data_IF_942282681217
#
_entry.id   IF_942282681217
#
_cell.length_a   1.000
_cell.length_b   1.000
_cell.length_c   1.000
_cell.angle_alpha   90.00
_cell.angle_beta   90.00
_cell.angle_gamma   90.00
#
_symmetry.space_group_name_H-M   'P 1'
#
loop_
_entity.id
_entity.type
_entity.pdbx_description
1 polymer ?
#
# COMPACT_ATOMS: atom_id res chain seq x y z
N UNK A 1 -26.10 19.84 -57.97
CA UNK A 1 -27.01 20.30 -57.14
C UNK A 1 -26.40 20.47 -55.90
N UNK A 2 -26.03 21.80 -55.43
CA UNK A 2 -26.78 22.49 -54.71
C UNK A 2 -27.24 22.10 -53.29
N UNK A 3 -27.58 22.00 -52.08
CA UNK A 3 -26.98 23.51 -51.33
C UNK A 3 -26.65 23.41 -49.94
N UNK A 4 -26.13 23.73 -49.28
CA UNK A 4 -26.32 24.67 -48.05
C UNK A 4 -27.28 23.80 -47.16
N UNK A 5 -26.86 23.86 -45.74
CA UNK A 5 -27.00 25.07 -44.65
C UNK A 5 -26.56 24.98 -43.80
N UNK A 6 -25.15 25.76 -43.42
CA UNK A 6 -24.81 25.47 -41.69
C UNK A 6 -26.21 25.94 -40.89
N UNK A 7 -26.09 25.72 -39.90
CA UNK A 7 -27.23 26.13 -38.27
C UNK A 7 -26.10 26.30 -37.26
N UNK A 8 -25.51 27.69 -37.12
CA UNK A 8 -24.47 27.83 -36.25
C UNK A 8 -25.51 28.59 -35.01
N UNK A 9 -25.63 27.54 -33.88
CA UNK A 9 -26.22 28.22 -32.55
C UNK A 9 -25.02 28.90 -32.06
N UNK A 10 -24.96 30.40 -32.41
CA UNK A 10 -24.08 30.90 -31.20
C UNK A 10 -24.15 30.88 -29.72
N UNK A 11 -23.00 30.77 -28.90
CA UNK A 11 -23.55 31.29 -27.69
C UNK A 11 -22.93 30.51 -26.68
N UNK A 12 -22.12 30.18 -25.77
CA UNK A 12 -21.52 31.08 -25.12
C UNK A 12 -20.04 30.85 -24.86
N UNK A 13 -19.78 31.96 -24.97
CA UNK A 13 -17.79 32.21 -24.95
C UNK A 13 -17.64 31.67 -22.93
N UNK A 14 -17.36 30.16 -22.89
CA UNK A 14 -16.61 29.59 -21.74
C UNK A 14 -15.10 30.21 -21.64
N UNK A 15 -14.82 31.36 -22.18
CA UNK A 15 -13.37 31.90 -22.13
C UNK A 15 -13.24 32.05 -20.19
N UNK A 16 -12.69 31.18 -20.01
CA UNK A 16 -12.71 31.77 -18.33
C UNK A 16 -12.12 30.72 -17.35
N UNK A 17 -11.45 30.36 -16.40
CA UNK A 17 -10.21 29.70 -16.17
C UNK A 17 -10.84 28.43 -15.57
N UNK A 18 -12.57 28.08 -15.55
CA UNK A 18 -13.29 26.99 -15.64
C UNK A 18 -13.05 25.68 -16.32
N UNK A 19 -12.88 26.32 -17.64
CA UNK A 19 -12.49 25.39 -19.03
C UNK A 19 -10.95 24.87 -18.82
N UNK A 20 -10.01 25.64 -17.92
CA UNK A 20 -8.74 25.28 -17.51
C UNK A 20 -8.85 24.30 -16.66
N UNK A 21 -9.35 24.00 -15.98
CA UNK A 21 -9.74 23.22 -14.64
C UNK A 21 -10.34 22.19 -14.93
N UNK A 22 -11.83 21.99 -15.83
CA UNK A 22 -12.43 20.90 -15.91
C UNK A 22 -11.27 20.57 -17.28
N UNK A 23 -10.51 20.82 -17.71
CA UNK A 23 -9.46 19.67 -18.71
C UNK A 23 -8.30 19.52 -18.25
N UNK A 24 -7.82 19.94 -16.68
CA UNK A 24 -7.27 19.46 -15.42
C UNK A 24 -7.21 18.09 -15.30
N UNK A 25 -8.96 18.11 -14.49
CA UNK A 25 -9.85 17.13 -14.26
C UNK A 25 -9.48 16.02 -15.06
N UNK A 26 -9.60 15.89 -16.26
CA UNK A 26 -9.75 14.94 -17.22
C UNK A 26 -8.40 14.78 -17.71
N UNK A 27 -7.41 15.05 -17.26
CA UNK A 27 -6.00 14.72 -18.05
C UNK A 27 -5.13 14.02 -16.69
N UNK A 28 -5.67 13.49 -15.50
CA UNK A 28 -5.22 12.67 -14.79
C UNK A 28 -4.87 11.51 -15.43
N UNK A 29 -4.10 11.00 -15.43
CA UNK A 29 -3.44 9.59 -16.03
C UNK A 29 -4.30 8.46 -15.00
N UNK A 30 -5.06 7.76 -15.62
CA UNK A 30 -5.31 6.48 -14.85
C UNK A 30 -3.95 5.81 -14.50
N UNK A 31 -3.33 6.03 -13.03
CA UNK A 31 -2.72 4.87 -12.75
C UNK A 31 -3.20 3.54 -12.69
N UNK A 32 -3.31 2.66 -13.61
CA UNK A 32 -3.69 1.57 -13.11
C UNK A 32 -2.56 0.85 -12.24
N UNK A 33 -3.22 0.90 -11.14
CA UNK A 33 -2.19 0.08 -10.02
C UNK A 33 -2.02 -1.46 -10.74
N UNK A 34 -0.58 -1.65 -10.61
CA UNK A 34 -0.40 -2.64 -11.40
C UNK A 34 -0.84 -4.29 -10.44
N UNK A 35 -1.25 -5.31 -10.84
CA UNK A 35 -1.70 -6.42 -10.47
C UNK A 35 -1.28 -6.88 -8.68
N UNK A 36 -2.42 -7.03 -7.83
CA UNK A 36 -1.67 -7.07 -6.38
C UNK A 36 -0.54 -8.28 -6.32
N UNK A 37 -0.15 -9.10 -7.14
CA UNK A 37 0.84 -9.76 -6.85
C UNK A 37 2.46 -9.16 -7.38
N UNK A 38 2.57 -7.76 -7.98
CA UNK A 38 3.31 -7.40 -8.22
C UNK A 38 3.42 -5.87 -7.19
N UNK A 39 2.58 -5.64 -7.20
CA UNK A 39 2.28 -4.42 -5.63
C UNK A 39 3.28 -5.54 -4.47
N UNK A 40 3.08 -6.43 -4.47
CA UNK A 40 4.04 -7.20 -3.04
C UNK A 40 5.08 -7.76 -3.38
N UNK A 41 5.49 -8.13 -4.63
CA UNK A 41 7.00 -8.81 -5.06
C UNK A 41 7.60 -7.54 -4.61
N UNK A 42 7.29 -6.58 -5.21
CA UNK A 42 8.45 -5.18 -5.24
C UNK A 42 8.72 -4.87 -3.56
N UNK A 43 7.91 -4.97 -2.34
CA UNK A 43 7.80 -4.42 -1.18
C UNK A 43 8.67 -5.56 -0.91
N UNK A 44 8.12 -6.76 -1.33
CA UNK A 44 9.02 -7.70 0.01
C UNK A 44 10.07 -8.46 -0.77
N UNK A 45 10.77 -7.76 -1.98
CA UNK A 45 12.34 -7.65 -2.69
C UNK A 45 12.94 -6.48 -1.65
N UNK A 46 12.18 -5.18 -1.83
CA UNK A 46 12.72 -3.99 -0.92
C UNK A 46 13.04 -4.46 0.26
N UNK A 47 12.11 -5.52 1.27
CA UNK A 47 12.51 -6.07 2.40
C UNK A 47 13.24 -6.81 2.44
N UNK A 48 13.73 -7.69 1.49
CA UNK A 48 14.33 -8.58 1.33
C UNK A 48 16.36 -7.86 1.18
N UNK A 49 15.98 -7.26 0.35
CA UNK A 49 16.92 -5.81 0.21
C UNK A 49 17.75 -5.70 1.57
N UNK A 50 17.26 -4.82 2.29
CA UNK A 50 17.42 -4.16 3.68
C UNK A 50 17.84 -5.68 4.72
N UNK A 51 17.46 -6.60 4.39
CA UNK A 51 17.77 -8.00 5.32
C UNK A 51 18.75 -8.27 4.87
N UNK A 52 19.22 -8.26 3.90
CA UNK A 52 20.50 -8.94 3.61
C UNK A 52 21.60 -7.79 3.31
N UNK A 53 21.32 -6.94 3.32
CA UNK A 53 22.63 -5.46 3.58
C UNK A 53 23.58 -5.42 4.52
N UNK A 54 24.77 -5.92 4.01
CA UNK A 54 25.89 -6.17 5.29
C UNK A 54 26.08 -4.74 6.33
N UNK A 55 25.85 -3.55 5.89
CA UNK A 55 25.89 -2.10 6.50
C UNK A 55 25.06 -2.25 7.66
N UNK A 56 23.59 -2.77 8.03
CA UNK A 56 22.80 -3.05 8.97
C UNK A 56 23.22 -4.29 9.60
N UNK A 57 23.84 -5.20 9.20
CA UNK A 57 24.60 -6.81 9.65
C UNK A 57 24.20 -6.83 11.59
N UNK A 58 24.98 -5.95 12.17
CA UNK A 58 25.39 -5.72 13.52
C UNK A 58 24.18 -4.94 14.43
N UNK A 59 23.37 -4.70 13.27
CA UNK A 59 21.65 -3.47 13.79
C UNK A 59 20.79 -4.00 14.10
N UNK A 60 20.23 -5.02 14.32
CA UNK A 60 18.65 -6.02 14.04
C UNK A 60 17.67 -4.51 14.23
N UNK A 61 18.11 -3.52 15.21
CA UNK A 61 17.04 -2.76 15.53
C UNK A 61 16.78 -1.75 14.24
N UNK A 62 17.77 -1.20 13.81
CA UNK A 62 17.98 -0.22 12.75
C UNK A 62 17.19 -0.64 11.55
N UNK A 63 18.12 -2.38 11.07
CA UNK A 63 17.02 -3.14 9.90
C UNK A 63 15.90 -3.32 10.38
N UNK A 64 15.28 -3.37 11.24
CA UNK A 64 13.66 -3.56 11.65
C UNK A 64 13.22 -2.15 11.19
N UNK A 65 13.55 -1.48 11.84
CA UNK A 65 12.74 0.31 11.62
C UNK A 65 12.70 0.40 10.04
N UNK A 66 14.11 0.36 8.99
CA UNK A 66 14.07 -0.04 7.43
C UNK A 66 12.81 -0.96 7.17
N UNK A 67 13.31 -1.63 7.38
CA UNK A 67 11.98 -2.64 7.16
C UNK A 67 10.29 -2.16 7.29
N UNK A 68 10.24 -1.79 8.73
CA UNK A 68 8.73 -1.20 8.90
C UNK A 68 8.52 -0.22 8.57
N UNK A 69 9.32 0.56 8.18
CA UNK A 69 9.30 2.08 6.98
C UNK A 69 8.68 1.75 5.80
N UNK A 70 8.83 0.36 4.90
CA UNK A 70 8.40 -0.22 3.56
C UNK A 70 7.02 -0.29 3.79
N UNK A 71 6.94 -1.20 5.31
CA UNK A 71 5.49 -1.64 5.14
C UNK A 71 4.51 -0.32 5.78
N UNK A 72 4.49 0.62 6.05
CA UNK A 72 3.63 1.45 6.77
C UNK A 72 3.02 2.47 5.87
N UNK A 73 3.57 2.27 4.32
CA UNK A 73 2.91 2.83 2.93
C UNK A 73 1.75 1.76 2.42
N UNK A 74 2.10 0.54 3.37
CA UNK A 74 1.19 -1.11 2.22
C UNK A 74 0.56 -1.25 3.07
N UNK A 75 0.52 -1.36 4.67
CA UNK A 75 -0.23 -1.98 5.58
C UNK A 75 -1.26 -1.14 6.10
N UNK A 76 -2.42 -1.28 5.82
CA UNK A 76 -3.63 -0.79 7.10
C UNK A 76 -3.79 -0.74 8.14
N UNK A 77 -2.64 0.10 9.08
CA UNK A 77 -2.73 -0.80 10.47
C UNK A 77 -4.08 -0.68 10.95
N UNK A 78 -5.08 0.48 10.52
CA UNK A 78 -6.31 1.16 11.43
C UNK A 78 -7.33 -0.16 11.22
N UNK A 79 -7.67 -0.37 9.83
CA UNK A 79 -8.06 -2.10 10.00
C UNK A 79 -7.16 -3.21 10.28
N UNK A 80 -6.43 -3.69 10.39
CA UNK A 80 -5.94 -4.54 10.69
C UNK A 80 -7.04 -4.41 12.41
N UNK A 81 -6.65 -3.22 13.27
CA UNK A 81 -6.69 -3.14 14.64
C UNK A 81 -8.11 -3.10 14.89
N UNK A 82 -9.21 -2.72 14.01
CA UNK A 82 -10.48 -3.09 13.94
C UNK A 82 -10.87 -4.15 13.83
N UNK A 83 -10.17 -4.79 12.99
CA UNK A 83 -10.54 -6.20 12.76
C UNK A 83 -10.64 -7.11 14.30
N UNK A 84 -9.35 -6.42 14.79
CA UNK A 84 -8.55 -7.32 15.96
C UNK A 84 -9.56 -7.01 16.86
N UNK A 85 -9.71 -5.97 17.25
CA UNK A 85 -11.08 -4.97 18.38
C UNK A 85 -12.45 -5.65 17.84
N UNK A 86 -12.91 -5.61 17.00
CA UNK A 86 -14.38 -6.32 16.91
C UNK A 86 -14.98 -5.11 16.85
N UNK A 87 -16.58 -5.76 17.69
CA UNK A 87 -17.39 -4.68 17.75
C UNK A 87 -17.25 -3.36 18.34
N UNK A 88 -16.35 -3.93 19.85
CA UNK A 88 -15.75 -2.62 20.22
C UNK A 88 -15.05 -1.53 19.74
N UNK A 89 -14.47 -1.51 18.46
CA UNK A 89 -13.80 -0.83 17.85
C UNK A 89 -14.99 0.96 17.72
N UNK A 90 -16.06 0.14 16.84
CA UNK A 90 -17.24 1.57 16.49
C UNK A 90 -18.14 1.85 18.10
N UNK A 91 -17.34 1.47 19.24
CA UNK A 91 -17.55 1.88 20.46
C UNK A 91 -16.54 3.02 21.37
N UNK A 92 -15.40 2.64 20.44
CA UNK A 92 -14.54 4.17 20.84
C UNK A 92 -14.62 5.45 19.96
N UNK A 93 -14.20 6.25 20.98
CA UNK A 93 -13.60 7.26 20.24
C UNK A 93 -12.50 7.56 19.35
N UNK A 94 -12.45 8.34 18.22
CA UNK A 94 -11.08 8.20 17.54
C UNK A 94 -9.90 8.44 18.31
N UNK A 95 -9.68 9.02 19.03
CA UNK A 95 -8.51 8.90 20.08
C UNK A 95 -7.95 7.86 20.81
N UNK A 96 -9.01 6.88 20.93
CA UNK A 96 -9.28 5.78 21.60
C UNK A 96 -8.68 4.50 20.72
N UNK A 97 -9.19 4.93 19.32
CA UNK A 97 -8.78 4.49 18.36
C UNK A 97 -7.66 4.72 18.00
N UNK A 98 -7.04 5.56 18.07
CA UNK A 98 -5.90 6.33 17.36
C UNK A 98 -4.62 5.39 18.53
N UNK A 99 -4.97 5.63 19.47
CA UNK A 99 -4.11 5.22 20.62
C UNK A 99 -3.96 3.40 20.51
N UNK A 100 -4.97 2.75 20.24
CA UNK A 100 -5.09 1.50 19.87
C UNK A 100 -4.65 0.88 18.99
N UNK A 101 -4.41 1.81 17.95
CA UNK A 101 -4.00 1.24 16.74
C UNK A 101 -2.34 1.51 16.76
N UNK A 102 -1.98 2.71 17.56
CA UNK A 102 -0.41 2.70 18.10
C UNK A 102 0.19 1.38 18.90
N UNK A 103 -0.90 1.30 20.01
CA UNK A 103 -0.33 0.00 20.77
C UNK A 103 -0.22 -1.61 19.94
N UNK A 104 -0.83 -1.70 18.97
CA UNK A 104 -1.46 -3.08 17.97
C UNK A 104 -0.09 -2.63 17.54
N UNK A 105 0.35 -1.77 16.97
CA UNK A 105 1.39 -1.64 15.97
C UNK A 105 2.97 -1.78 16.41
N UNK A 106 2.41 -1.40 17.50
CA UNK A 106 3.73 -1.78 18.47
C UNK A 106 4.16 -3.25 18.80
N UNK A 107 2.84 -3.60 19.28
CA UNK A 107 3.35 -5.12 19.94
C UNK A 107 3.32 -5.86 18.71
N UNK A 108 2.75 -5.80 17.26
CA UNK A 108 3.35 -6.28 16.21
C UNK A 108 4.93 -6.11 16.05
N UNK A 109 5.13 -4.80 16.42
CA UNK A 109 6.59 -4.66 15.85
C UNK A 109 7.61 -5.11 16.71
N UNK A 110 7.53 -5.21 18.23
CA UNK A 110 8.21 -6.18 18.86
C UNK A 110 7.98 -7.70 18.66
N UNK A 111 6.85 -8.40 17.73
CA UNK A 111 7.16 -9.98 17.48
C UNK A 111 7.70 -9.36 16.67
N UNK A 112 8.12 -9.15 15.48
CA UNK A 112 8.66 -9.03 14.07
C UNK A 112 10.33 -8.52 14.39
N UNK A 113 10.50 -7.92 15.40
CA UNK A 113 12.10 -7.68 15.93
C UNK A 113 12.66 -9.51 15.75
N UNK A 114 12.07 -9.82 16.93
CA UNK A 114 12.63 -11.51 17.15
C UNK A 114 12.48 -12.05 15.55
N UNK A 115 11.61 -12.22 14.45
CA UNK A 115 11.56 -12.72 13.64
C UNK A 115 12.83 -12.04 12.28
N UNK A 116 13.13 -10.99 12.51
CA UNK A 116 14.11 -10.54 11.54
C UNK A 116 15.12 -10.64 12.14
N UNK A 117 15.62 -10.71 13.50
CA UNK A 117 16.54 -11.10 13.58
C UNK A 117 17.12 -12.45 13.25
N UNK A 118 15.85 -13.91 13.66
CA UNK A 118 16.47 -14.80 13.60
C UNK A 118 16.74 -15.08 12.27
N UNK A 119 16.20 -14.38 10.67
CA UNK A 119 16.40 -14.83 9.55
C UNK A 119 18.01 -13.86 9.26
N UNK A 120 18.37 -12.87 9.97
CA UNK A 120 19.06 -12.23 9.42
C UNK A 120 20.73 -13.28 10.03
N UNK A 121 20.43 -13.79 10.99
CA UNK A 121 21.10 -14.71 11.63
C UNK A 121 21.89 -15.76 10.83
N UNK A 122 20.73 -16.20 9.56
CA UNK A 122 21.60 -16.97 8.71
C UNK A 122 22.32 -16.41 6.95
N UNK A 123 23.03 -15.21 7.26
CA UNK A 123 23.04 -14.14 5.65
C UNK A 123 22.16 -14.49 4.70
N UNK A 124 20.87 -14.94 4.94
CA UNK A 124 19.88 -15.46 3.73
C UNK A 124 18.71 -14.61 3.51
N UNK A 125 18.45 -14.94 1.91
CA UNK A 125 17.22 -13.91 1.61
C UNK A 125 15.82 -14.77 1.91
N UNK A 126 14.80 -14.12 2.50
CA UNK A 126 13.47 -14.87 2.65
C UNK A 126 13.27 -15.09 1.42
N UNK A 127 13.37 -16.63 0.80
CA UNK A 127 12.83 -17.09 -0.67
C UNK A 127 11.11 -17.20 -0.85
N UNK A 128 10.18 -16.37 -1.70
CA UNK A 128 8.68 -16.36 -1.42
C UNK A 128 8.55 -16.97 -2.72
N UNK A 129 7.46 -18.04 -2.98
CA UNK A 129 6.83 -18.28 -3.63
C UNK A 129 5.35 -17.70 -3.94
N UNK A 130 4.87 -17.28 -4.59
CA UNK A 130 3.86 -16.75 -5.74
C UNK A 130 2.93 -17.73 -6.45
N UNK A 131 1.32 -18.20 -5.78
CA UNK A 131 1.18 -19.36 -5.74
C UNK A 131 -0.69 -18.88 -6.49
N UNK A 132 -0.59 -17.54 -6.34
CA UNK A 132 -1.86 -17.31 -7.33
C UNK A 132 -2.41 -16.20 -6.40
N UNK A 133 -3.38 -15.59 -7.02
CA UNK A 133 -4.16 -14.01 -6.56
C UNK A 133 -5.76 -14.42 -6.84
N UNK A 134 -6.61 -13.49 -5.84
CA UNK A 134 -7.81 -13.40 -6.09
C UNK A 134 -8.45 -12.63 -6.20
N UNK A 135 -9.09 -11.69 -6.87
CA UNK A 135 -9.66 -10.23 -6.85
C UNK A 135 -11.17 -10.78 -5.98
N UNK A 136 -11.88 -9.63 -5.56
CA UNK A 136 -13.11 -9.75 -4.65
C UNK A 136 -13.30 -8.07 -4.38
N UNK A 137 -13.87 -7.76 -5.38
CA UNK A 137 -14.35 -6.35 -5.78
C UNK A 137 -13.37 -5.41 -4.96
N UNK A 138 -13.13 -4.52 -4.21
CA UNK A 138 -12.05 -3.53 -4.50
C UNK A 138 -10.30 -4.20 -3.49
N UNK A 139 -10.99 -5.89 -3.12
CA UNK A 139 -10.06 -6.17 -2.48
C UNK A 139 -9.41 -7.42 -3.61
N UNK A 140 -7.65 -7.82 -2.92
CA UNK A 140 -7.28 -8.84 -3.69
C UNK A 140 -6.22 -9.58 -2.45
N UNK A 141 -6.57 -11.49 -2.56
CA UNK A 141 -6.26 -12.10 -2.29
C UNK A 141 -4.41 -12.44 -3.22
N UNK A 142 -3.43 -12.59 -2.49
CA UNK A 142 -2.50 -13.32 -3.47
C UNK A 142 -1.53 -14.50 -1.61
N UNK A 143 -1.87 -15.89 -2.42
CA UNK A 143 -1.24 -16.47 -1.76
C UNK A 143 0.01 -16.87 -2.17
N UNK A 144 0.76 -16.96 -0.50
CA UNK A 144 2.11 -16.68 -1.20
C UNK A 144 2.48 -18.02 -0.36
N UNK A 145 4.13 -18.67 -0.21
CA UNK A 145 4.47 -19.38 0.58
C UNK A 145 6.22 -19.13 0.74
N UNK A 146 6.67 -19.53 1.90
CA UNK A 146 7.97 -18.76 2.18
C UNK A 146 8.94 -20.37 1.87
N UNK A 147 9.40 -20.34 1.15
CA UNK A 147 10.90 -21.44 0.36
C UNK A 147 11.83 -21.20 2.30
N UNK A 148 11.77 -22.37 2.64
CA UNK A 148 12.99 -22.59 3.92
C UNK A 148 14.05 -23.30 3.27
#
# INVERSE_FOLDING_TARGET
MLTRRATVITGHRLTGPVAALAALLFACPTVEAGPPTETLRVVLAQANAVLVAPLTKDRPAQRFTEVQRLFNGVFEFRGAAAVALGPEWAARTSTEQDEFVRLFADILGRSFVHAVASVTHRDAAVSIRYRGEAADGEAAMVRTAVAG
#
